data_IF_081737466784
#
_entry.id   IF_081737466784
#
_cell.length_a   1.000
_cell.length_b   1.000
_cell.length_c   1.000
_cell.angle_alpha   90.00
_cell.angle_beta   90.00
_cell.angle_gamma   90.00
#
_symmetry.space_group_name_H-M   'P 1'
#
loop_
_entity.id
_entity.type
_entity.pdbx_description
1 polymer ?
#
# COMPACT_ATOMS: atom_id res chain seq x y z
N UNK A 1 9.89 -0.34 17.19
CA UNK A 1 8.91 0.35 15.99
C UNK A 1 7.76 -0.61 15.47
N UNK A 2 7.37 -0.43 15.13
CA UNK A 2 6.18 -1.69 14.53
C UNK A 2 6.56 -1.65 12.71
N UNK A 3 7.38 -1.31 12.43
CA UNK A 3 7.60 -1.04 10.97
C UNK A 3 7.86 -2.10 10.33
N UNK A 4 9.04 -3.22 11.40
CA UNK A 4 9.09 -4.44 10.72
C UNK A 4 8.26 -5.62 10.91
N UNK A 5 7.20 -5.34 12.07
CA UNK A 5 6.41 -6.45 12.26
C UNK A 5 5.07 -5.63 11.28
N UNK A 6 3.74 -6.55 10.33
CA UNK A 6 3.62 -6.31 9.91
C UNK A 6 1.63 -6.39 10.76
N UNK A 7 0.89 -6.27 10.77
CA UNK A 7 -0.19 -6.39 11.40
C UNK A 7 -1.01 -7.90 10.72
N UNK A 8 -1.88 -8.53 11.46
CA UNK A 8 -2.28 -9.74 10.96
C UNK A 8 -3.80 -9.04 10.56
N UNK A 9 -4.19 -10.17 9.79
CA UNK A 9 -5.37 -9.78 8.97
C UNK A 9 -6.52 -10.53 8.93
N UNK A 10 -7.44 -10.53 9.39
CA UNK A 10 -8.76 -11.57 8.85
C UNK A 10 -9.55 -11.27 7.69
N UNK A 11 -9.68 -12.24 6.97
CA UNK A 11 -10.35 -11.99 5.54
C UNK A 11 -11.74 -12.67 5.70
N UNK A 12 -12.55 -12.30 5.29
CA UNK A 12 -13.78 -13.15 4.89
C UNK A 12 -14.12 -13.34 3.60
N UNK A 13 -14.47 -14.36 3.11
CA UNK A 13 -14.46 -14.13 1.52
C UNK A 13 -13.41 -13.48 0.76
N UNK A 14 -13.74 -12.68 -0.33
CA UNK A 14 -12.83 -11.99 -0.83
C UNK A 14 -12.61 -10.54 -0.01
N UNK A 15 -12.05 -9.67 -0.84
CA UNK A 15 -11.49 -8.49 -0.52
C UNK A 15 -12.45 -7.52 -0.42
N UNK A 16 -13.53 -7.07 0.54
CA UNK A 16 -13.67 -6.34 0.00
C UNK A 16 -13.24 -4.55 1.24
N UNK A 17 -12.95 -3.63 0.40
CA UNK A 17 -12.04 -2.39 1.06
C UNK A 17 -12.95 -2.58 2.87
N UNK A 18 -12.26 -2.73 3.45
CA UNK A 18 -12.71 -2.14 5.03
C UNK A 18 -12.85 -0.90 4.72
N UNK A 19 -13.44 -0.38 5.83
CA UNK A 19 -13.67 0.63 5.71
C UNK A 19 -12.66 1.77 5.83
N UNK A 20 -12.27 2.50 4.76
CA UNK A 20 -11.20 3.78 4.74
C UNK A 20 -10.14 2.97 3.97
N UNK A 21 -9.64 1.52 4.15
CA UNK A 21 -8.32 1.51 3.76
C UNK A 21 -8.73 0.16 2.31
N UNK A 22 -7.00 0.66 1.94
CA UNK A 22 -6.66 0.01 0.13
C UNK A 22 -5.71 -0.63 1.13
N UNK A 23 -5.41 -2.04 0.21
CA UNK A 23 -4.87 -3.62 0.00
C UNK A 23 -4.27 -3.54 -1.14
N UNK A 24 -2.69 -3.76 -1.11
CA UNK A 24 -1.85 -4.04 -2.00
C UNK A 24 -0.79 -4.85 -1.87
N UNK A 25 -1.49 -6.36 -3.15
CA UNK A 25 -0.33 -7.31 -3.15
C UNK A 25 0.47 -7.79 -4.29
N UNK A 26 1.24 -8.13 -3.47
CA UNK A 26 3.03 -7.65 -4.50
C UNK A 26 3.30 -9.49 -4.49
N UNK A 27 3.11 -9.66 -6.34
CA UNK A 27 3.68 -11.04 -6.46
C UNK A 27 4.75 -11.08 -7.35
N UNK A 28 5.75 -11.40 -7.48
CA UNK A 28 6.60 -11.82 -8.46
C UNK A 28 6.88 -10.06 -9.06
N UNK A 29 7.11 -9.32 -8.21
CA UNK A 29 7.70 -8.02 -8.25
C UNK A 29 5.95 -7.11 -8.71
N UNK A 30 4.93 -7.87 -9.35
CA UNK A 30 3.92 -7.13 -9.73
C UNK A 30 2.97 -6.56 -8.23
N UNK A 31 2.54 -5.36 -8.58
CA UNK A 31 2.05 -4.80 -7.53
C UNK A 31 0.40 -4.67 -7.65
N UNK A 32 -0.91 -5.41 -7.16
CA UNK A 32 -2.27 -5.24 -7.51
C UNK A 32 -2.71 -4.72 -6.59
N UNK A 33 -3.94 -4.19 -6.65
CA UNK A 33 -4.51 -3.33 -6.25
C UNK A 33 -6.09 -3.57 -6.40
N UNK A 34 -7.05 -4.22 -5.33
CA UNK A 34 -8.51 -3.67 -6.30
C UNK A 34 -9.15 -2.49 -6.46
N UNK A 35 -9.49 -2.08 -7.69
CA UNK A 35 -9.64 -1.09 -8.21
C UNK A 35 -10.84 -0.14 -7.37
N UNK A 36 -10.85 1.11 -7.55
CA UNK A 36 -11.53 2.41 -6.35
C UNK A 36 -12.83 1.91 -7.24
N UNK A 37 -13.58 1.55 -6.41
CA UNK A 37 -15.28 0.67 -6.98
C UNK A 37 -16.34 1.72 -6.50
N UNK A 38 -16.04 2.63 -5.36
CA UNK A 38 -16.97 3.27 -4.68
C UNK A 38 -16.75 4.70 -4.95
N UNK A 39 -18.25 5.41 -4.64
CA UNK A 39 -17.92 6.92 -4.66
C UNK A 39 -17.57 7.62 -3.94
N UNK A 40 -16.93 6.77 -2.55
CA UNK A 40 -16.24 6.90 -1.42
C UNK A 40 -15.54 7.85 -2.35
N UNK A 41 -14.47 8.34 -1.21
CA UNK A 41 -13.07 9.63 -1.31
C UNK A 41 -11.98 8.86 -2.08
N UNK A 42 -11.93 8.94 -2.55
CA UNK A 42 -10.02 8.07 -3.52
C UNK A 42 -9.42 8.35 -2.18
N UNK A 43 -8.50 7.10 -1.92
CA UNK A 43 -7.53 6.77 -1.13
C UNK A 43 -6.60 7.94 -2.11
N UNK A 44 -6.13 8.94 -1.33
CA UNK A 44 -5.25 9.70 -1.75
C UNK A 44 -3.64 9.03 -1.23
N UNK A 45 -3.48 8.74 -0.04
CA UNK A 45 -1.91 7.49 -0.03
C UNK A 45 -1.78 6.18 -1.22
N UNK A 46 -3.42 5.81 -1.48
CA UNK A 46 -3.26 4.37 -2.57
C UNK A 46 -3.26 5.14 -3.72
N UNK A 47 -3.17 6.31 -3.89
CA UNK A 47 -3.02 7.00 -5.55
C UNK A 47 -1.64 7.39 -5.51
N UNK A 48 -1.00 7.54 -4.66
CA UNK A 48 0.27 8.47 -4.49
C UNK A 48 1.17 6.93 -4.44
N UNK A 49 0.76 6.32 -3.62
CA UNK A 49 1.75 4.76 -3.81
C UNK A 49 1.71 3.92 -4.85
N UNK A 50 0.63 4.01 -5.80
CA UNK A 50 0.58 3.68 -7.18
C UNK A 50 1.21 4.38 -7.86
N UNK A 51 1.34 5.12 -8.02
CA UNK A 51 2.21 6.53 -8.85
C UNK A 51 3.66 6.38 -8.46
N UNK A 52 3.96 6.17 -6.83
CA UNK A 52 5.07 6.05 -6.97
C UNK A 52 6.14 5.07 -7.38
N UNK A 53 5.07 3.85 -7.44
CA UNK A 53 5.31 2.35 -7.83
C UNK A 53 5.82 2.23 -9.11
N UNK A 54 4.88 3.20 -9.73
CA UNK A 54 5.32 2.90 -11.65
C UNK A 54 6.65 3.84 -11.72
N UNK A 55 6.59 4.82 -11.06
CA UNK A 55 7.51 5.84 -11.45
C UNK A 55 9.18 4.88 -10.93
N UNK A 56 9.20 3.95 -10.46
CA UNK A 56 10.17 3.23 -9.84
C UNK A 56 10.30 1.72 -10.98
N UNK A 57 9.52 1.64 -11.58
CA UNK A 57 9.37 0.55 -12.81
C UNK A 57 8.51 -0.64 -12.54
N UNK A 58 8.02 -0.20 -11.40
CA UNK A 58 6.82 -1.73 -11.39
C UNK A 58 5.77 -1.71 -11.74
N UNK A 59 5.44 -2.69 -12.08
CA UNK A 59 4.13 -3.20 -12.95
C UNK A 59 2.97 -2.75 -11.51
N UNK A 60 1.77 -2.25 -11.84
CA UNK A 60 0.75 -1.97 -10.82
C UNK A 60 -0.64 -2.22 -11.60
N UNK A 61 -1.18 -2.71 -11.22
CA UNK A 61 -2.36 -3.73 -11.68
C UNK A 61 -3.73 -3.03 -10.54
N UNK A 62 -4.52 -2.82 -11.89
CA UNK A 62 -6.22 -2.72 -10.64
C UNK A 62 -6.95 -3.65 -11.22
N UNK A 63 -7.27 -5.12 -9.92
CA UNK A 63 -7.68 -6.04 -10.26
C UNK A 63 -8.40 -6.48 -8.93
N UNK A 64 -9.71 -7.45 -8.88
CA UNK A 64 -9.53 -7.79 -7.90
C UNK A 64 -9.04 -9.20 -7.29
N UNK A 65 -8.70 -9.13 -6.12
CA UNK A 65 -7.85 -9.90 -5.36
C UNK A 65 -8.66 -10.96 -4.73
N UNK A 66 -8.45 -12.45 -5.28
CA UNK A 66 -9.12 -13.51 -5.03
C UNK A 66 -8.32 -13.84 -3.58
N UNK A 67 -9.07 -14.45 -2.38
CA UNK A 67 -8.74 -14.52 -1.00
C UNK A 67 -7.18 -15.85 -1.25
N UNK A 68 -6.87 -16.87 -2.15
CA UNK A 68 -5.61 -17.27 -2.70
C UNK A 68 -4.57 -16.70 -2.78
N UNK A 69 -4.42 -15.32 -3.76
CA UNK A 69 -3.53 -14.31 -3.72
C UNK A 69 -2.87 -14.10 -2.99
N UNK A 70 -3.87 -14.20 -1.58
CA UNK A 70 -2.90 -13.32 -0.12
C UNK A 70 -2.29 -14.17 0.03
N UNK A 71 -2.91 -15.68 0.24
CA UNK A 71 -1.72 -16.43 0.98
C UNK A 71 -0.80 -16.73 0.44
N UNK A 72 -0.78 -16.59 -1.08
CA UNK A 72 0.55 -16.59 -2.02
C UNK A 72 1.41 -15.61 -2.24
N UNK A 73 1.26 -14.25 -1.82
CA UNK A 73 1.55 -13.01 -2.40
C UNK A 73 2.91 -13.28 -1.09
N UNK A 74 4.03 -12.41 -2.07
CA UNK A 74 5.28 -12.16 -1.15
C UNK A 74 5.25 -11.17 -0.56
N UNK A 75 4.39 -10.20 -0.32
CA UNK A 75 4.20 -8.57 0.48
C UNK A 75 2.89 -8.53 0.28
N UNK A 76 2.40 -8.13 1.14
CA UNK A 76 0.90 -7.52 1.50
C UNK A 76 1.32 -6.18 2.50
N UNK A 77 0.31 -4.79 1.85
CA UNK A 77 0.39 -3.66 3.04
C UNK A 77 -1.10 -3.10 2.55
N UNK A 78 -1.13 -2.53 3.43
CA UNK A 78 -2.68 -1.46 3.21
C UNK A 78 -2.41 -0.02 3.11
N UNK A 79 -2.86 0.69 2.86
CA UNK A 79 -2.45 2.61 3.10
C UNK A 79 -3.91 2.56 3.64
N UNK A 80 -4.04 3.86 4.56
CA UNK A 80 -4.95 4.15 5.84
C UNK A 80 -5.52 5.52 5.47
N UNK A 81 -6.34 5.93 5.74
CA UNK A 81 -6.91 7.02 5.65
C UNK A 81 -5.98 8.37 6.44
N UNK A 82 -5.20 8.25 7.27
CA UNK A 82 -3.68 8.93 7.69
C UNK A 82 -2.80 8.61 7.56
N UNK A 83 -2.47 8.87 6.03
CA UNK A 83 -1.19 8.63 5.04
C UNK A 83 0.01 7.89 5.56
N UNK A 84 -1.06 5.96 5.71
CA UNK A 84 -0.06 5.23 6.39
C UNK A 84 0.06 3.97 5.37
N UNK A 85 1.40 3.46 5.26
CA UNK A 85 1.71 2.50 4.90
C UNK A 85 1.78 1.88 5.67
N UNK A 86 1.14 0.41 5.93
CA UNK A 86 1.17 -0.80 7.11
C UNK A 86 1.36 -2.22 6.29
N UNK A 87 2.31 -2.93 6.52
CA UNK A 87 3.30 -3.66 5.96
C UNK A 87 1.96 -5.14 6.93
N UNK A 88 1.42 -6.41 6.20
CA UNK A 88 0.67 -6.97 6.59
C UNK A 88 1.63 -8.60 7.13
N UNK A 89 2.05 -8.86 8.10
CA UNK A 89 2.20 -9.91 8.45
C UNK A 89 1.72 -11.14 8.50
N UNK A 90 0.51 -11.41 8.50
CA UNK A 90 -0.13 -13.00 8.39
C UNK A 90 -1.54 -11.94 8.19
N UNK A 91 -2.11 -13.36 7.73
CA UNK A 91 -3.60 -13.28 7.06
C UNK A 91 -3.84 -14.31 7.61
N UNK A 92 -5.28 -14.40 8.53
CA UNK A 92 -5.67 -15.54 8.95
C UNK A 92 -4.64 -16.67 9.44
N UNK A 93 -3.99 -15.95 10.28
CA UNK A 93 -2.68 -16.76 11.07
C UNK A 93 -1.66 -17.52 10.29
N UNK A 94 -1.65 -17.04 9.21
CA UNK A 94 -1.13 -17.81 8.04
C UNK A 94 0.42 -16.17 7.66
N UNK A 95 1.38 -16.84 7.47
CA UNK A 95 2.70 -15.83 7.22
C UNK A 95 2.58 -15.55 6.20
N UNK A 96 2.82 -14.08 5.86
CA UNK A 96 2.97 -13.41 4.33
C UNK A 96 4.37 -13.61 4.17
N UNK A 97 4.74 -14.05 3.31
CA UNK A 97 6.44 -14.12 2.89
C UNK A 97 7.26 -14.63 3.54
N UNK A 98 7.78 -13.36 4.50
CA UNK A 98 8.79 -13.89 5.50
C UNK A 98 8.18 -13.61 7.04
N UNK A 99 6.87 -13.05 6.53
CA UNK A 99 6.38 -12.86 8.16
C UNK A 99 6.80 -11.31 8.59
N UNK A 100 7.34 -10.81 7.89
CA UNK A 100 7.81 -9.07 8.23
C UNK A 100 7.66 -8.38 6.97
N UNK A 101 7.74 -6.72 6.71
CA UNK A 101 8.08 -6.44 6.07
C UNK A 101 8.57 -6.78 5.07
N UNK A 102 8.11 -6.89 3.68
CA UNK A 102 9.17 -7.12 2.59
C UNK A 102 9.68 -6.09 1.71
N UNK A 103 10.66 -6.31 1.12
CA UNK A 103 12.08 -5.07 0.76
C UNK A 103 10.98 -3.85 -0.24
N UNK A 104 9.89 -4.70 -1.15
CA UNK A 104 9.33 -3.32 -1.85
C UNK A 104 8.27 -2.73 -1.40
N UNK A 105 7.67 -3.31 -0.05
CA UNK A 105 6.84 -2.36 0.90
C UNK A 105 7.89 -1.19 1.59
N UNK A 106 9.19 -1.91 1.70
CA UNK A 106 9.82 -0.77 2.69
C UNK A 106 10.29 0.21 1.46
N UNK A 107 10.63 -0.36 0.64
CA UNK A 107 10.96 0.96 -0.46
C UNK A 107 10.06 1.76 -1.01
N UNK A 108 8.58 1.21 -0.89
CA UNK A 108 7.60 2.40 -1.23
C UNK A 108 7.20 3.07 -0.13
N UNK A 109 7.03 2.56 1.44
CA UNK A 109 6.55 3.43 2.52
C UNK A 109 8.14 4.44 3.00
N UNK A 110 9.01 3.92 2.45
CA UNK A 110 10.08 5.33 2.48
C UNK A 110 9.89 6.19 1.08
N UNK A 111 9.78 5.78 -0.03
CA UNK A 111 9.41 7.15 -0.72
C UNK A 111 8.48 7.78 -0.15
N UNK A 112 7.44 7.07 0.15
CA UNK A 112 6.24 8.01 0.30
C UNK A 112 6.24 8.87 1.51
N UNK A 113 6.86 8.37 2.59
CA UNK A 113 7.13 9.19 4.18
C UNK A 113 8.20 10.08 3.65
N UNK A 114 9.34 10.11 2.61
CA UNK A 114 10.26 10.90 2.39
C UNK A 114 9.98 12.05 1.58
N UNK A 115 8.52 12.02 1.11
CA UNK A 115 7.72 13.27 0.62
C UNK A 115 7.77 14.51 1.85
N UNK A 116 7.53 13.74 2.89
CA UNK A 116 7.06 14.58 3.99
C UNK A 116 8.47 15.06 5.19
N UNK A 117 9.52 14.46 4.79
CA UNK A 117 10.27 14.87 5.56
C UNK A 117 11.63 15.72 4.87
N UNK A 118 11.43 15.10 3.06
CA UNK A 118 12.20 15.83 2.17
C UNK A 118 13.30 15.09 1.82
N UNK A 119 13.62 13.85 1.74
CA UNK A 119 14.18 13.06 1.54
C UNK A 119 13.40 12.48 0.29
N UNK A 120 13.11 12.60 -0.54
CA UNK A 120 11.93 12.40 -2.04
C UNK A 120 11.56 13.40 -2.37
N UNK A 121 12.08 13.66 -3.54
CA UNK A 121 11.81 14.53 -4.46
C UNK A 121 9.92 14.31 -4.77
N UNK A 122 9.35 15.75 -4.45
CA UNK A 122 8.08 15.82 -4.85
C UNK A 122 7.93 15.98 -6.28
N UNK A 123 8.46 15.69 -7.25
CA UNK A 123 8.17 15.92 -8.69
C UNK A 123 6.63 15.97 -9.44
N UNK A 124 6.05 16.16 -8.30
CA UNK A 124 4.02 15.76 -8.46
C UNK A 124 3.57 17.24 -7.71
N UNK A 125 4.15 17.86 -7.26
CA UNK A 125 3.68 19.00 -6.31
C UNK A 125 2.76 18.15 -5.38
N UNK A 126 2.49 17.11 -4.62
CA UNK A 126 1.50 16.99 -4.11
C UNK A 126 1.56 17.56 -2.63
N UNK A 127 3.48 17.93 -2.07
CA UNK A 127 3.36 18.71 -1.08
C UNK A 127 2.25 19.66 -1.10
N UNK A 128 2.57 20.70 -1.89
CA UNK A 128 2.11 22.06 -2.31
C UNK A 128 0.19 21.87 -2.70
N UNK A 129 -0.12 20.33 -2.84
CA UNK A 129 -1.77 20.32 -3.19
C UNK A 129 -1.93 20.08 -1.81
N UNK A 130 -1.43 19.40 -0.18
CA UNK A 130 -1.98 18.91 0.35
C UNK A 130 -1.84 20.12 1.81
N UNK A 131 -0.66 20.71 1.71
CA UNK A 131 0.06 21.93 2.43
C UNK A 131 0.24 23.18 1.87
N UNK A 132 -1.34 24.10 1.30
CA UNK A 132 -1.18 24.82 0.27
C UNK A 132 -0.63 25.98 1.32
N UNK A 133 -0.77 26.39 2.22
CA UNK A 133 0.02 27.17 3.36
C UNK A 133 1.12 27.60 3.34
N UNK A 134 2.14 26.77 3.06
CA UNK A 134 2.99 26.18 3.49
C UNK A 134 4.15 26.77 2.29
N UNK A 135 3.82 27.28 1.32
CA UNK A 135 4.53 27.88 0.20
C UNK A 135 5.20 29.50 0.69
#
# INVERSE_FOLDING_TARGET
>A
HGYDEGIALSVDGYLSEGAGENIFVIKNRVITTPPATSAILPGITRDSIMTIARDKGYEVREANIAREALYLADEVFMTGTAAEVVPVATIDKIEVGSGKRGPITKELQEAYFGLFNGTTEDKWGWLDYVYPEQQ
#
